data_IF_515363446529
#
_entry.id   IF_515363446529
#
_cell.length_a   1.000
_cell.length_b   1.000
_cell.length_c   1.000
_cell.angle_alpha   90.00
_cell.angle_beta   90.00
_cell.angle_gamma   90.00
#
_symmetry.space_group_name_H-M   'P 1'
#
loop_
_entity.id
_entity.type
_entity.pdbx_description
1 polymer ?
#
# COMPACT_ATOMS: atom_id res chain seq x y z
N UNK A 1 -4.74 3.53 -0.84
CA UNK A 1 -5.91 3.09 -0.29
C UNK A 1 -5.97 2.36 0.99
N UNK A 2 -7.48 1.94 1.27
CA UNK A 2 -7.83 1.73 2.19
C UNK A 2 -7.77 -0.05 2.27
N UNK A 3 -7.49 -1.02 3.30
CA UNK A 3 -7.55 -2.65 2.98
C UNK A 3 -7.66 -2.68 4.67
N UNK A 4 -8.61 -3.59 4.72
CA UNK A 4 -9.27 -4.29 5.22
C UNK A 4 -8.26 -5.37 6.46
N UNK A 5 -8.71 -5.53 8.12
CA UNK A 5 -8.26 -6.17 8.89
C UNK A 5 -6.56 -5.30 9.19
N UNK A 6 -6.29 -4.55 8.96
CA UNK A 6 -5.54 -3.39 8.98
C UNK A 6 -5.43 -1.80 9.33
N UNK A 7 -6.59 -1.05 9.78
CA UNK A 7 -6.87 0.60 9.89
C UNK A 7 -5.87 1.49 10.77
N UNK A 8 -5.28 0.44 11.26
CA UNK A 8 -4.28 1.38 12.36
C UNK A 8 -3.00 1.54 11.17
N UNK A 9 -2.76 0.24 10.49
CA UNK A 9 -1.12 0.26 9.23
C UNK A 9 -1.61 1.36 8.47
N UNK A 10 -3.36 1.50 8.19
CA UNK A 10 -3.65 1.66 6.57
C UNK A 10 -3.70 3.72 7.37
N UNK A 11 -4.17 3.69 8.26
CA UNK A 11 -3.76 5.43 8.89
C UNK A 11 -2.77 6.07 8.76
N UNK A 12 -1.94 5.00 9.51
CA UNK A 12 -0.25 5.88 9.16
C UNK A 12 0.15 6.31 8.39
N UNK A 13 -0.37 4.97 7.07
CA UNK A 13 0.08 5.25 5.34
C UNK A 13 -0.45 6.55 4.84
N UNK A 14 -1.71 6.51 5.62
CA UNK A 14 -2.26 7.77 5.03
C UNK A 14 -1.88 9.20 5.58
N UNK A 15 -1.34 8.97 6.88
CA UNK A 15 -0.98 10.16 7.69
C UNK A 15 0.47 10.31 6.97
N UNK A 16 1.06 9.48 6.60
CA UNK A 16 2.51 9.44 6.08
C UNK A 16 2.09 10.51 4.72
N UNK A 17 1.41 9.90 3.81
CA UNK A 17 0.91 10.69 2.47
C UNK A 17 0.16 12.03 2.50
N UNK A 18 0.14 12.25 3.53
CA UNK A 18 -0.57 14.14 3.63
C UNK A 18 0.34 14.23 4.13
N UNK A 19 1.56 14.01 5.14
CA UNK A 19 2.69 15.15 5.56
C UNK A 19 3.68 14.81 4.13
N UNK A 20 4.14 14.06 3.46
CA UNK A 20 4.90 14.14 2.42
C UNK A 20 4.12 15.25 1.27
N UNK A 21 3.32 15.32 0.75
CA UNK A 21 2.46 16.18 0.11
C UNK A 21 2.71 17.69 0.96
N UNK A 22 2.35 17.92 2.28
CA UNK A 22 2.39 18.98 2.46
C UNK A 22 3.74 19.37 2.38
N UNK A 23 4.78 18.84 2.93
CA UNK A 23 6.28 18.95 2.80
C UNK A 23 6.74 19.72 1.14
N UNK A 24 6.16 18.79 0.39
CA UNK A 24 6.51 18.92 -0.95
C UNK A 24 6.04 20.69 -1.20
N UNK A 25 5.24 21.15 -0.87
CA UNK A 25 5.27 22.58 -0.90
C UNK A 25 6.19 23.19 -0.13
N UNK A 26 6.24 22.79 1.06
CA UNK A 26 7.08 23.74 1.79
C UNK A 26 8.61 23.88 1.66
N UNK A 27 8.74 22.70 1.13
CA UNK A 27 10.14 22.51 0.54
C UNK A 27 10.95 22.91 -0.74
N UNK A 28 9.48 22.72 -1.40
CA UNK A 28 9.82 23.26 -2.66
C UNK A 28 10.60 24.73 -2.93
N UNK A 29 10.20 26.12 -2.23
CA UNK A 29 11.38 27.16 -2.39
C UNK A 29 12.51 26.82 -1.96
N UNK A 30 13.27 25.92 -1.49
CA UNK A 30 14.78 25.38 -1.02
C UNK A 30 15.47 24.41 -1.72
N UNK A 31 14.37 24.29 -2.74
CA UNK A 31 15.17 23.39 -3.78
C UNK A 31 15.39 21.98 -3.57
N UNK A 32 14.33 21.47 -2.53
CA UNK A 32 13.77 20.53 -1.98
C UNK A 32 12.82 19.42 -2.20
N UNK A 33 13.46 18.85 -3.17
CA UNK A 33 12.09 17.58 -4.38
C UNK A 33 11.44 16.27 -2.83
N UNK A 34 10.76 16.76 -2.10
CA UNK A 34 10.19 15.45 -1.31
C UNK A 34 9.01 14.57 -2.37
N UNK A 35 9.13 13.30 -2.51
CA UNK A 35 9.04 11.84 -3.60
C UNK A 35 8.66 11.46 -2.82
N UNK A 36 7.43 10.55 -3.14
CA UNK A 36 6.25 9.02 -2.39
C UNK A 36 6.60 8.13 -3.45
N UNK A 37 7.39 6.90 -2.97
CA UNK A 37 7.76 5.65 -3.57
C UNK A 37 6.28 5.15 -2.89
N UNK A 38 4.92 4.26 -3.67
CA UNK A 38 4.07 3.66 -3.43
C UNK A 38 4.42 2.04 -4.52
N UNK A 39 4.88 1.68 -3.52
CA UNK A 39 5.14 0.01 -3.69
C UNK A 39 3.60 -1.17 -3.57
N UNK A 40 3.69 -1.83 -4.38
CA UNK A 40 2.34 -2.60 -3.91
C UNK A 40 2.78 -3.29 -3.31
N UNK A 41 2.39 -4.81 -3.51
CA UNK A 41 2.50 -6.22 -2.74
C UNK A 41 4.35 -6.43 -2.86
N UNK A 42 5.57 -6.42 -1.72
CA UNK A 42 7.16 -6.91 -1.89
C UNK A 42 7.10 -7.95 -1.61
N UNK A 43 8.26 -8.54 -2.47
CA UNK A 43 8.85 -10.22 -2.06
C UNK A 43 9.83 -9.93 -0.54
N UNK A 44 8.85 -9.97 0.50
CA UNK A 44 10.06 -9.41 1.48
C UNK A 44 9.68 -10.50 2.63
N UNK A 45 10.13 -10.29 3.72
CA UNK A 45 9.98 -10.51 5.13
C UNK A 45 8.71 -9.70 5.74
N UNK A 46 7.85 -8.89 5.04
CA UNK A 46 7.40 -7.83 5.90
C UNK A 46 6.26 -8.84 6.70
N UNK A 47 5.26 -9.76 6.17
CA UNK A 47 4.19 -10.80 6.88
C UNK A 47 5.29 -11.72 7.66
N UNK A 48 6.09 -12.02 7.96
CA UNK A 48 6.92 -12.67 9.16
C UNK A 48 6.81 -11.90 10.41
N UNK A 49 6.96 -10.43 9.74
CA UNK A 49 7.13 -9.51 10.97
C UNK A 49 5.98 -8.70 11.31
N UNK A 50 4.82 -9.15 10.87
CA UNK A 50 3.53 -8.85 11.54
C UNK A 50 3.04 -8.90 12.52
N UNK A 51 2.84 -8.05 13.25
CA UNK A 51 1.94 -8.71 14.69
C UNK A 51 0.23 -8.39 14.50
N UNK A 52 -0.07 -9.79 15.05
CA UNK A 52 -1.43 -9.73 15.49
C UNK A 52 -1.77 -9.09 16.59
N UNK A 53 -3.32 -8.70 16.50
CA UNK A 53 -3.93 -8.40 17.69
C UNK A 53 -3.64 -9.54 19.15
N UNK A 54 -3.75 -8.44 19.83
CA UNK A 54 -3.66 -9.52 21.18
C UNK A 54 -4.97 -10.42 21.72
N UNK A 55 -6.23 -9.83 21.13
CA UNK A 55 -7.09 -10.45 21.07
C UNK A 55 -7.60 -11.24 19.68
N UNK A 56 -7.18 -11.11 19.25
CA UNK A 56 -7.64 -11.82 17.95
C UNK A 56 -7.17 -13.54 18.36
N UNK A 57 -8.34 -14.03 18.07
CA UNK A 57 -8.77 -15.15 18.50
C UNK A 57 -10.12 -15.94 17.91
N UNK A 58 -10.05 -17.29 18.16
CA UNK A 58 -11.62 -18.18 17.48
C UNK A 58 -12.71 -17.44 18.09
N UNK A 59 -12.64 -16.75 19.21
CA UNK A 59 -13.73 -16.13 19.72
C UNK A 59 -13.81 -14.56 19.57
N UNK A 60 -13.04 -13.63 18.50
CA UNK A 60 -13.36 -12.92 17.79
C UNK A 60 -14.47 -13.08 16.83
N UNK A 61 -15.20 -12.14 16.57
CA UNK A 61 -16.06 -11.84 15.65
C UNK A 61 -15.20 -11.19 14.62
N UNK A 62 -14.04 -10.66 14.17
CA UNK A 62 -13.71 -10.59 13.32
C UNK A 62 -12.56 -11.80 12.63
N UNK A 63 -12.23 -12.85 12.96
CA UNK A 63 -11.41 -14.06 13.17
C UNK A 63 -11.71 -14.40 11.23
N UNK A 64 -12.99 -14.51 11.09
CA UNK A 64 -13.12 -15.02 9.80
C UNK A 64 -12.68 -14.33 8.66
N UNK A 65 -12.86 -13.27 8.71
CA UNK A 65 -12.78 -11.79 7.99
C UNK A 65 -10.92 -11.59 7.58
N UNK A 66 -10.13 -11.68 8.77
CA UNK A 66 -9.02 -11.21 9.25
C UNK A 66 -7.78 -12.75 8.85
N UNK A 67 -8.85 -14.33 8.83
CA UNK A 67 -7.57 -14.87 8.18
C UNK A 67 -8.20 -14.71 6.92
N UNK A 68 -9.26 -14.75 6.37
CA UNK A 68 -9.09 -14.55 4.56
C UNK A 68 -8.15 -13.71 4.11
N UNK A 69 -8.20 -12.04 5.04
CA UNK A 69 -7.55 -11.17 4.24
C UNK A 69 -5.67 -11.54 4.89
N UNK A 70 -5.38 -12.08 5.65
CA UNK A 70 -4.25 -12.65 6.24
C UNK A 70 -3.66 -13.74 5.02
N UNK A 71 -4.93 -14.35 4.71
CA UNK A 71 -4.01 -15.52 3.69
C UNK A 71 -4.07 -15.16 1.85
N UNK A 72 -4.85 -14.07 1.72
CA UNK A 72 -4.91 -13.59 0.39
C UNK A 72 -3.43 -12.61 0.59
N UNK A 73 -3.36 -11.97 1.00
CA UNK A 73 -1.86 -11.38 1.92
C UNK A 73 -0.99 -12.28 1.55
N UNK A 74 -0.92 -13.03 2.12
CA UNK A 74 0.44 -13.95 1.99
C UNK A 74 0.59 -14.48 0.76
N UNK A 75 -0.43 -15.02 0.05
CA UNK A 75 -0.68 -15.43 -1.48
C UNK A 75 -0.11 -14.44 -2.28
N UNK A 76 -0.36 -13.41 -2.09
CA UNK A 76 -0.06 -11.93 -3.06
C UNK A 76 1.69 -11.62 -2.68
N UNK A 77 2.53 -11.87 -1.33
CA UNK A 77 3.32 -12.03 -1.18
C UNK A 77 4.70 -12.95 -1.62
N UNK A 78 3.95 -13.99 -1.95
CA UNK A 78 4.59 -15.28 -2.84
C UNK A 78 5.09 -14.62 -4.02
N UNK A 79 4.23 -14.27 -4.50
CA UNK A 79 3.94 -13.47 -6.07
C UNK A 79 4.30 -11.88 -6.17
N UNK A 80 4.20 -11.40 -4.92
CA UNK A 80 5.26 -10.28 -5.14
C UNK A 80 6.58 -9.56 -6.04
N UNK A 81 6.06 -8.27 -6.20
CA UNK A 81 7.32 -7.75 -6.73
C UNK A 81 8.70 -7.93 -6.35
N UNK A 82 9.75 -7.62 -6.80
CA UNK A 82 11.23 -7.98 -6.62
C UNK A 82 11.78 -6.43 -5.92
N UNK A 83 11.97 -6.63 -4.29
CA UNK A 83 12.45 -5.44 -3.45
C UNK A 83 13.60 -4.58 -4.64
N UNK A 84 14.53 -5.14 -5.57
CA UNK A 84 15.19 -4.38 -6.40
C UNK A 84 14.20 -3.65 -7.49
N UNK A 85 13.00 -3.87 -8.19
CA UNK A 85 12.27 -2.62 -8.53
C UNK A 85 12.18 -1.49 -8.00
N UNK A 86 11.86 -1.67 -6.48
CA UNK A 86 11.91 -0.65 -5.50
C UNK A 86 13.47 0.37 -5.14
N UNK A 87 14.07 -0.68 -5.26
CA UNK A 87 15.36 0.11 -4.96
C UNK A 87 15.53 1.02 -6.48
N UNK A 88 15.74 0.43 -7.75
CA UNK A 88 15.60 0.90 -9.21
C UNK A 88 14.99 1.92 -8.87
N UNK A 89 13.48 2.60 -8.22
CA UNK A 89 13.05 3.10 -8.26
C UNK A 89 13.29 4.95 -7.65
N UNK A 90 14.04 4.02 -6.58
CA UNK A 90 14.10 5.30 -5.58
C UNK A 90 15.62 5.85 -6.29
N UNK A 91 16.18 5.24 -6.75
CA UNK A 91 17.87 5.09 -7.72
C UNK A 91 17.38 6.56 -8.73
N UNK A 92 16.15 6.13 -9.43
CA UNK A 92 15.49 6.73 -10.39
C UNK A 92 15.26 8.21 -10.13
N UNK A 93 14.77 8.57 -8.93
CA UNK A 93 14.02 9.41 -8.54
C UNK A 93 15.20 10.90 -7.76
N UNK A 94 15.98 9.59 -7.22
CA UNK A 94 17.42 10.39 -6.80
C UNK A 94 18.19 11.25 -7.48
N UNK A 95 18.14 10.45 -8.45
CA UNK A 95 19.20 10.90 -10.21
C UNK A 95 18.60 12.21 -10.76
N UNK A 96 17.08 12.21 -11.08
CA UNK A 96 16.48 12.93 -12.07
C UNK A 96 16.08 14.72 -11.40
N UNK A 97 16.89 15.43 -12.01
CA UNK A 97 17.00 16.70 -11.83
C UNK A 97 15.31 17.61 -11.32
N UNK A 98 14.57 16.65 -12.14
CA UNK A 98 12.75 17.40 -11.86
C UNK A 98 11.97 16.00 -11.51
N UNK A 99 12.29 15.27 -10.28
CA UNK A 99 11.34 13.82 -9.60
C UNK A 99 10.49 14.39 -10.22
N UNK A 100 8.87 13.05 -10.44
CA UNK A 100 8.23 13.69 -10.15
C UNK A 100 7.51 13.15 -9.03
N UNK A 101 6.51 13.50 -8.13
CA UNK A 101 5.75 13.08 -6.82
C UNK A 101 5.61 11.94 -6.63
N UNK A 102 5.42 11.07 -7.29
CA UNK A 102 5.01 9.49 -6.94
C UNK A 102 5.72 8.79 -7.89
N UNK A 103 6.68 7.67 -6.96
CA UNK A 103 6.85 6.94 -8.28
C UNK A 103 5.95 5.38 -7.66
N UNK A 104 4.94 4.81 -8.80
CA UNK A 104 4.24 3.74 -8.61
C UNK A 104 4.85 2.17 -8.81
N UNK A 105 5.24 0.93 -8.02
CA UNK A 105 5.90 0.01 -8.19
C UNK A 105 5.17 -1.29 -7.46
N UNK A 106 5.08 -1.58 -8.71
CA UNK A 106 4.54 -3.37 -9.00
C UNK A 106 3.62 -2.75 -9.61
N UNK A 107 3.01 -3.56 -10.55
CA UNK A 107 1.70 -3.99 -11.09
C UNK A 107 0.34 -3.94 -10.29
N UNK A 108 0.16 -4.52 -9.17
CA UNK A 108 -0.76 -4.81 -8.29
C UNK A 108 -1.41 -3.04 -7.63
N UNK A 109 -0.43 -2.95 -7.26
CA UNK A 109 -0.28 -1.38 -6.81
C UNK A 109 -0.96 -0.25 -8.20
N UNK A 110 -0.37 -0.52 -8.91
CA UNK A 110 -1.36 0.28 -10.42
C UNK A 110 -2.22 0.14 -10.76
N UNK A 111 -2.87 -1.51 -10.72
CA UNK A 111 -4.15 -1.76 -11.09
C UNK A 111 -4.63 -1.56 -9.75
N UNK A 112 -4.39 -1.52 -8.47
CA UNK A 112 -5.65 -1.04 -7.54
C UNK A 112 -6.05 0.10 -7.49
N UNK A 113 -4.59 1.41 -7.87
CA UNK A 113 -4.95 3.01 -7.64
C UNK A 113 -5.63 3.04 -8.59
N UNK A 114 -5.68 2.63 -10.07
CA UNK A 114 -6.46 3.20 -11.12
C UNK A 114 -8.01 2.44 -10.71
N UNK A 115 -7.89 1.12 -10.55
CA UNK A 115 -8.99 0.84 -9.94
C UNK A 115 -10.05 1.78 -9.28
N UNK A 116 -9.14 2.51 -8.10
CA UNK A 116 -9.79 3.36 -7.07
C UNK A 116 -10.21 4.97 -7.83
N UNK A 117 -9.49 5.12 -8.43
CA UNK A 117 -9.37 6.81 -9.42
C UNK A 117 -11.11 6.38 -10.63
N UNK A 118 -11.04 4.88 -10.60
CA UNK A 118 -11.93 4.84 -11.81
C UNK A 118 -13.33 4.33 -11.68
N UNK A 119 -13.38 4.03 -10.69
CA UNK A 119 -14.72 3.86 -9.49
C UNK A 119 -15.21 5.01 -8.48
N UNK A 120 -16.07 4.54 -8.87
CA UNK A 120 -17.57 4.95 -7.05
C UNK A 120 -16.59 4.64 -5.95
N UNK A 121 -17.15 4.76 -4.61
CA UNK A 121 -16.60 4.41 -3.40
C UNK A 121 -17.03 2.61 -3.28
N UNK A 122 -18.61 2.50 -3.71
CA UNK A 122 -19.54 1.57 -4.18
C UNK A 122 -18.85 0.41 -5.09
N UNK A 123 -18.38 0.96 -6.14
CA UNK A 123 -17.85 -0.03 -6.94
C UNK A 123 -16.49 -0.61 -6.73
N UNK A 124 -15.46 0.45 -6.09
CA UNK A 124 -14.62 -0.15 -5.56
C UNK A 124 -14.34 -0.70 -4.33
N UNK A 125 -15.08 -1.06 -3.21
CA UNK A 125 -15.84 -1.85 -2.25
C UNK A 125 -15.89 -3.14 -2.51
N UNK A 126 -16.89 -3.15 -3.70
CA UNK A 126 -17.14 -4.27 -4.33
C UNK A 126 -16.12 -5.19 -4.76
N UNK A 127 -15.33 -4.27 -5.50
CA UNK A 127 -14.03 -4.86 -6.92
C UNK A 127 -13.16 -5.53 -5.04
N UNK A 128 -12.81 -4.68 -4.55
CA UNK A 128 -11.81 -5.20 -3.17
C UNK A 128 -12.74 -6.25 -2.51
N UNK A 129 -14.25 -6.33 -2.25
CA UNK A 129 -14.85 -7.36 -1.54
C UNK A 129 -13.95 -8.79 -2.86
N UNK A 130 -14.54 -8.52 -4.42
CA UNK A 130 -14.32 -9.58 -4.94
C UNK A 130 -12.71 -10.30 -5.41
N UNK A 131 -11.58 -9.52 -5.23
CA UNK A 131 -10.43 -9.48 -5.38
C UNK A 131 -9.85 -10.11 -3.41
N UNK A 132 -10.22 -9.70 -2.87
CA UNK A 132 -9.62 -10.19 -1.59
C UNK A 132 -10.71 -11.14 -1.07
N UNK A 133 -11.50 -11.51 -1.39
CA UNK A 133 -12.82 -13.02 -0.60
C UNK A 133 -13.61 -13.67 -1.63
N UNK A 134 -12.95 -13.48 -3.03
CA UNK A 134 -13.66 -14.00 -4.19
C UNK A 134 -15.28 -13.91 -4.45
N UNK A 135 -15.79 -12.81 -3.38
CA UNK A 135 -17.16 -12.51 -3.31
C UNK A 135 -17.87 -11.63 -4.51
#
# INVERSE_FOLDING_TARGET
IGFPASPAYISSKFALEGLSESLRFELAPFGVNVVIIEPGVIKTNFMKNMKMAEKYGPESVYTDITDKVVSGVKMMCEMGTDPKEVADAIVKATKDENPLPRYIVGNDASMFLEAKKNKTDLEFENYLKKELYGE
#
